data_IF_092308753886
#
_entry.id   IF_092308753886
#
_cell.length_a   1.000
_cell.length_b   1.000
_cell.length_c   1.000
_cell.angle_alpha   90.00
_cell.angle_beta   90.00
_cell.angle_gamma   90.00
#
_symmetry.space_group_name_H-M   'P 1'
#
loop_
_entity.id
_entity.type
_entity.pdbx_description
1 polymer ?
#
# COMPACT_ATOMS: atom_id res chain seq x y z
N UNK A 1 -3.15 8.30 -10.93
CA UNK A 1 -1.95 8.82 -11.55
C UNK A 1 -2.77 9.22 -13.34
N UNK A 2 -2.29 9.83 -14.54
CA UNK A 2 -2.88 10.05 -15.35
C UNK A 2 -1.74 9.63 -15.93
N UNK A 3 -1.82 8.54 -17.26
CA UNK A 3 -1.19 8.27 -17.91
C UNK A 3 -1.30 8.41 -19.51
N UNK A 4 -0.57 9.39 -20.35
CA UNK A 4 -0.48 9.80 -21.39
C UNK A 4 0.24 9.59 -22.74
N UNK A 5 -0.53 8.60 -23.71
CA UNK A 5 0.23 8.30 -24.55
C UNK A 5 0.75 9.70 -25.58
N UNK A 6 1.83 9.66 -25.69
CA UNK A 6 2.52 10.53 -26.19
C UNK A 6 3.04 10.16 -27.56
N UNK A 7 2.26 10.75 -28.69
CA UNK A 7 2.79 10.48 -30.24
C UNK A 7 4.28 11.31 -30.66
N UNK A 8 5.28 10.71 -30.77
CA UNK A 8 6.18 11.27 -31.33
C UNK A 8 6.44 11.60 -32.86
N UNK A 9 6.13 12.45 -33.56
CA UNK A 9 6.42 12.18 -35.20
C UNK A 9 7.65 12.72 -35.96
N UNK A 10 8.95 12.36 -36.55
CA UNK A 10 9.64 12.97 -37.33
C UNK A 10 9.11 13.10 -38.91
N UNK A 11 9.42 14.36 -39.26
CA UNK A 11 9.30 14.71 -40.34
C UNK A 11 10.37 15.10 -41.41
N UNK A 12 11.12 13.80 -42.25
CA UNK A 12 11.63 14.51 -43.46
C UNK A 12 11.80 14.58 -44.77
N UNK A 13 12.34 15.58 -45.52
CA UNK A 13 12.03 16.25 -46.55
C UNK A 13 13.41 16.97 -47.29
N UNK A 14 13.19 16.64 -48.26
CA UNK A 14 13.82 16.43 -49.74
C UNK A 14 13.31 16.79 -51.09
N UNK A 15 14.21 18.35 -51.56
CA UNK A 15 13.42 18.63 -52.79
C UNK A 15 14.47 17.82 -53.72
N UNK A 16 13.95 17.73 -54.91
CA UNK A 16 14.28 17.30 -56.06
C UNK A 16 14.31 18.09 -57.44
N UNK A 17 15.01 18.08 -58.60
CA UNK A 17 14.56 18.65 -59.64
C UNK A 17 14.24 17.81 -60.92
N UNK A 18 13.34 17.77 -61.40
CA UNK A 18 13.18 16.88 -62.50
C UNK A 18 12.58 17.18 -63.97
N UNK A 19 12.81 16.90 -64.95
CA UNK A 19 12.28 16.85 -66.34
C UNK A 19 10.50 16.34 -66.61
N UNK A 20 9.70 16.68 -66.63
CA UNK A 20 8.56 16.18 -67.22
C UNK A 20 7.87 17.08 -68.22
N UNK A 21 7.13 16.19 -69.02
CA UNK A 21 5.91 16.87 -69.28
C UNK A 21 4.88 17.68 -68.98
N UNK A 22 4.31 17.23 -67.22
CA UNK A 22 3.49 17.67 -66.52
C UNK A 22 4.20 17.81 -65.22
N UNK A 23 3.27 18.42 -64.72
CA UNK A 23 3.41 18.46 -62.86
C UNK A 23 3.12 17.16 -62.71
N UNK A 24 2.14 16.22 -63.28
CA UNK A 24 1.27 14.94 -63.17
C UNK A 24 2.28 13.78 -63.01
N UNK A 25 3.26 14.21 -64.14
CA UNK A 25 4.38 13.30 -64.67
C UNK A 25 5.35 13.38 -63.82
N UNK A 26 5.94 14.37 -63.14
CA UNK A 26 7.00 14.84 -62.31
C UNK A 26 6.74 14.17 -61.34
N UNK A 27 5.16 13.93 -60.16
CA UNK A 27 5.24 13.61 -59.44
C UNK A 27 5.15 11.95 -58.94
N UNK A 28 4.92 11.76 -60.06
CA UNK A 28 4.80 10.19 -60.40
C UNK A 28 5.55 9.67 -60.57
N UNK A 29 7.19 10.57 -61.63
CA UNK A 29 8.57 9.75 -61.39
C UNK A 29 9.14 9.83 -60.54
N UNK A 30 8.68 10.83 -59.39
CA UNK A 30 9.72 10.71 -58.62
C UNK A 30 9.35 9.87 -57.11
N UNK A 31 8.05 10.11 -57.28
CA UNK A 31 7.02 8.71 -56.51
C UNK A 31 7.72 7.36 -56.85
N UNK A 32 7.98 6.96 -58.14
CA UNK A 32 8.38 5.93 -58.17
C UNK A 32 9.97 5.64 -58.11
N UNK A 33 10.63 6.86 -58.39
CA UNK A 33 11.91 6.79 -58.08
C UNK A 33 11.99 6.51 -56.60
N UNK A 34 11.16 7.21 -55.81
CA UNK A 34 10.97 6.76 -54.54
C UNK A 34 10.96 5.35 -53.95
N UNK A 35 10.17 4.79 -54.25
CA UNK A 35 9.97 3.77 -54.12
C UNK A 35 10.97 2.41 -54.85
N UNK A 36 11.85 2.51 -55.23
CA UNK A 36 12.75 2.05 -56.35
C UNK A 36 14.13 2.42 -55.49
N UNK A 37 13.75 3.25 -54.38
CA UNK A 37 14.84 3.75 -53.54
C UNK A 37 16.39 4.27 -54.21
N UNK A 38 15.99 5.21 -55.03
CA UNK A 38 16.81 5.89 -55.98
C UNK A 38 16.60 7.56 -54.69
N UNK A 39 15.68 7.80 -54.30
CA UNK A 39 15.86 8.78 -53.53
C UNK A 39 15.25 8.49 -52.21
N UNK A 40 16.44 8.40 -51.36
CA UNK A 40 16.67 8.18 -49.68
C UNK A 40 16.13 9.38 -49.03
N UNK A 41 15.13 9.31 -48.26
CA UNK A 41 15.56 10.30 -47.07
C UNK A 41 16.26 10.18 -46.17
N UNK A 42 17.34 10.24 -45.46
CA UNK A 42 18.18 10.47 -44.44
C UNK A 42 18.05 11.22 -43.39
N UNK A 43 18.82 11.19 -42.07
CA UNK A 43 19.09 11.43 -41.14
C UNK A 43 19.44 13.61 -41.39
N UNK A 44 19.89 13.35 -42.58
CA UNK A 44 20.29 15.12 -43.40
C UNK A 44 19.08 15.59 -44.08
N UNK A 45 17.73 14.85 -44.07
CA UNK A 45 16.51 15.33 -44.14
C UNK A 45 15.61 16.04 -43.22
N UNK A 46 16.13 15.83 -42.61
CA UNK A 46 15.23 16.21 -41.12
C UNK A 46 14.45 17.55 -40.71
N UNK A 47 13.55 18.28 -40.84
CA UNK A 47 13.09 19.41 -40.51
C UNK A 47 12.29 19.45 -39.90
N UNK A 48 11.91 18.77 -38.72
CA UNK A 48 11.19 18.45 -37.43
C UNK A 48 10.94 17.80 -36.60
N UNK A 49 10.45 17.77 -35.42
CA UNK A 49 9.60 17.01 -34.49
C UNK A 49 8.58 17.58 -34.13
N UNK A 50 7.24 16.70 -34.03
CA UNK A 50 6.25 17.15 -33.75
C UNK A 50 5.51 16.26 -32.26
N UNK A 51 4.83 16.30 -31.78
CA UNK A 51 4.88 15.77 -30.01
C UNK A 51 3.06 15.92 -30.22
N UNK A 52 2.46 15.10 -29.94
CA UNK A 52 1.11 15.00 -30.05
C UNK A 52 0.42 13.90 -29.00
N UNK A 53 -0.31 14.76 -27.69
CA UNK A 53 -1.01 14.15 -26.97
C UNK A 53 -2.25 12.97 -27.80
N UNK A 54 -1.98 11.91 -27.61
CA UNK A 54 -3.75 11.51 -28.34
C UNK A 54 -4.20 10.74 -27.83
N UNK A 55 -4.10 10.38 -26.44
CA UNK A 55 -5.21 10.03 -25.30
C UNK A 55 -5.11 10.14 -23.96
N UNK A 56 -5.63 10.89 -23.14
CA UNK A 56 -5.58 10.84 -21.74
C UNK A 56 -6.50 9.38 -21.27
N UNK A 57 -5.44 8.61 -20.64
CA UNK A 57 -6.89 7.91 -19.60
C UNK A 57 -6.31 7.69 -17.83
N UNK A 58 -7.29 8.16 -17.73
CA UNK A 58 -7.27 8.06 -16.07
C UNK A 58 -7.14 6.91 -15.87
N UNK A 59 -5.92 6.13 -15.26
CA UNK A 59 -5.62 5.14 -14.19
C UNK A 59 -5.90 5.44 -12.99
N UNK A 60 -7.31 4.80 -12.60
CA UNK A 60 -7.61 4.33 -11.38
C UNK A 60 -6.96 3.72 -10.68
N UNK A 61 -6.26 4.26 -9.32
CA UNK A 61 -5.18 3.64 -8.81
C UNK A 61 -6.14 2.67 -8.31
N UNK A 62 -5.27 1.14 -8.42
CA UNK A 62 -6.00 0.15 -8.13
C UNK A 62 -6.58 0.32 -6.99
N UNK A 63 -7.47 0.24 -6.31
CA UNK A 63 -8.77 0.68 -5.21
C UNK A 63 -7.57 -0.67 -4.63
N UNK A 64 -6.84 -0.55 -3.45
CA UNK A 64 -6.00 -1.13 -2.97
C UNK A 64 -6.63 -2.03 -1.97
N UNK A 65 -6.41 -3.55 -2.41
CA UNK A 65 -7.42 -4.77 -1.58
C UNK A 65 -7.04 -4.22 0.03
N UNK A 66 -8.30 -4.21 0.38
CA UNK A 66 -8.27 -3.90 1.72
C UNK A 66 -9.35 -5.26 2.33
N UNK A 67 -8.53 -5.96 3.55
CA UNK A 67 -9.40 -6.51 4.17
C UNK A 67 -9.84 -6.15 5.70
N UNK A 68 -10.98 -6.60 6.22
CA UNK A 68 -11.67 -6.55 6.98
C UNK A 68 -10.79 -7.39 8.21
N UNK A 69 -10.18 -6.47 9.48
CA UNK A 69 -10.05 -7.40 10.28
C UNK A 69 -10.10 -6.43 11.72
N UNK A 70 -9.62 -7.52 12.56
CA UNK A 70 -9.81 -7.03 14.42
C UNK A 70 -8.35 -6.42 14.72
N UNK A 71 -8.63 -5.26 15.11
CA UNK A 71 -7.00 -4.42 15.39
C UNK A 71 -7.56 -4.74 17.20
N UNK A 72 -6.46 -5.51 17.91
CA UNK A 72 -6.52 -5.34 19.29
C UNK A 72 -5.80 -4.54 19.88
N UNK A 73 -5.84 -3.30 20.91
CA UNK A 73 -5.11 -2.40 21.21
C UNK A 73 -4.69 -2.81 22.99
N UNK A 74 -3.72 -2.27 23.50
CA UNK A 74 -3.77 -2.60 25.27
C UNK A 74 -4.38 -1.40 25.84
N UNK A 75 -5.35 -2.03 27.16
CA UNK A 75 -6.21 -1.50 27.50
C UNK A 75 -7.16 -0.89 26.78
N UNK A 76 -7.92 -0.97 25.72
CA UNK A 76 -9.01 -1.08 24.68
C UNK A 76 -9.70 -2.36 24.19
N UNK A 77 -10.81 -2.08 24.09
CA UNK A 77 -11.73 -2.89 23.79
C UNK A 77 -11.58 -3.21 21.72
N UNK A 78 -11.38 -4.51 21.49
CA UNK A 78 -11.45 -4.46 20.21
C UNK A 78 -11.82 -4.04 18.97
N UNK A 79 -11.65 -3.39 17.81
CA UNK A 79 -11.97 -2.63 17.13
C UNK A 79 -12.00 -3.53 15.71
N UNK A 80 -13.24 -3.61 15.13
CA UNK A 80 -12.83 -3.65 13.26
C UNK A 80 -13.00 -2.69 12.44
N UNK A 81 -11.85 -3.22 11.47
CA UNK A 81 -11.12 -2.51 10.89
C UNK A 81 -10.98 -2.29 9.56
N UNK A 82 -10.49 -1.73 8.65
CA UNK A 82 -10.42 -2.04 7.69
C UNK A 82 -8.77 -1.58 7.01
N UNK A 83 -8.09 -2.69 7.24
CA UNK A 83 -6.82 -2.13 6.03
C UNK A 83 -6.46 -2.63 5.34
N UNK A 84 -4.99 -2.42 4.31
CA UNK A 84 -4.77 -2.41 3.17
C UNK A 84 -4.08 -3.90 3.09
N UNK A 85 -3.59 -5.20 1.94
CA UNK A 85 -3.32 -6.43 2.09
C UNK A 85 -2.09 -6.24 2.29
N UNK A 86 -1.31 -5.42 1.91
CA UNK A 86 0.33 -5.36 2.00
C UNK A 86 1.35 -5.63 2.98
N UNK A 87 2.12 -5.86 2.53
CA UNK A 87 3.26 -5.95 3.88
C UNK A 87 3.25 -4.55 5.01
N UNK A 88 3.64 -3.18 3.74
CA UNK A 88 4.01 -2.17 4.34
C UNK A 88 2.60 -2.00 5.50
N UNK A 89 1.35 -1.89 4.86
CA UNK A 89 -0.12 -1.94 6.20
C UNK A 89 -0.46 -2.44 7.34
N UNK A 90 0.28 -3.91 6.98
CA UNK A 90 0.29 -4.65 8.31
C UNK A 90 1.36 -4.32 8.99
N UNK A 91 2.86 -3.73 8.91
CA UNK A 91 3.77 -3.17 9.16
C UNK A 91 3.28 -1.75 9.82
N UNK A 92 2.86 -1.40 9.69
CA UNK A 92 1.69 0.21 9.73
C UNK A 92 1.11 0.04 11.28
N UNK A 93 0.03 -0.82 10.68
CA UNK A 93 -0.80 -1.09 11.54
C UNK A 93 -0.64 -1.33 13.23
N UNK A 94 0.63 -2.32 13.17
CA UNK A 94 0.98 -3.03 14.51
C UNK A 94 2.33 -2.16 15.34
N UNK A 95 2.91 -1.38 13.91
CA UNK A 95 3.86 -0.04 14.74
C UNK A 95 5.44 -1.11 14.59
N UNK A 96 5.81 -1.86 13.30
CA UNK A 96 7.22 -1.66 13.52
C UNK A 96 6.91 -3.79 12.20
N UNK A 97 8.19 -4.18 12.44
CA UNK A 97 8.17 -5.57 11.43
C UNK A 97 7.36 -6.61 12.44
N UNK A 98 6.42 -6.96 11.26
CA UNK A 98 5.38 -8.46 11.58
C UNK A 98 6.49 -9.62 12.26
N UNK A 99 5.13 -10.32 12.93
CA UNK A 99 5.33 -11.41 13.50
C UNK A 99 4.06 -11.82 13.02
N UNK A 100 3.81 -13.41 13.10
CA UNK A 100 2.23 -13.96 12.49
C UNK A 100 2.15 -15.49 14.00
N UNK A 101 1.27 -15.31 14.30
CA UNK A 101 1.24 -16.87 15.24
C UNK A 101 -0.17 -17.23 15.06
N UNK A 102 -0.69 -18.22 15.58
CA UNK A 102 -1.40 -19.27 15.02
C UNK A 102 -2.11 -20.34 16.21
N UNK A 103 -2.57 -19.33 17.13
CA UNK A 103 -2.95 -20.38 18.70
C UNK A 103 -3.88 -20.56 18.78
N UNK A 104 -4.83 -20.79 17.64
CA UNK A 104 -6.34 -21.36 17.33
C UNK A 104 -6.02 -22.38 16.08
N UNK A 105 -7.66 -22.89 16.40
CA UNK A 105 -7.81 -23.91 15.21
C UNK A 105 -8.27 -23.39 14.29
N UNK A 106 -9.24 -22.21 14.24
CA UNK A 106 -9.60 -21.44 13.30
C UNK A 106 -8.84 -21.06 12.22
N UNK A 107 -9.18 -20.74 11.38
CA UNK A 107 -8.28 -20.36 9.69
C UNK A 107 -8.05 -18.64 10.58
N UNK A 108 -7.43 -18.36 11.25
CA UNK A 108 -6.96 -17.24 11.86
C UNK A 108 -5.71 -17.39 12.81
N UNK A 109 -4.94 -16.05 12.18
CA UNK A 109 -3.45 -15.80 12.31
C UNK A 109 -3.81 -14.27 13.11
N UNK A 110 -2.58 -14.50 14.52
CA UNK A 110 -2.70 -13.22 14.90
C UNK A 110 -1.39 -12.50 14.57
N UNK A 111 -1.24 -11.34 13.96
CA UNK A 111 -0.05 -10.76 13.38
C UNK A 111 0.27 -9.54 14.35
N UNK A 112 1.47 -9.45 15.06
CA UNK A 112 1.64 -8.36 15.88
C UNK A 112 3.16 -8.09 15.90
N UNK A 113 3.80 -7.09 16.08
CA UNK A 113 5.22 -6.68 16.29
C UNK A 113 6.08 -7.33 16.91
N UNK A 114 6.59 -7.82 15.89
CA UNK A 114 8.00 -8.98 16.83
C UNK A 114 8.56 -8.51 17.54
N UNK A 115 9.45 -7.37 17.39
CA UNK A 115 10.36 -7.06 18.27
C UNK A 115 9.32 -6.11 19.66
N UNK A 116 7.75 -5.91 19.73
CA UNK A 116 7.01 -4.91 20.37
C UNK A 116 7.47 -5.25 21.58
N UNK A 117 8.04 -6.98 22.61
CA UNK A 117 8.97 -6.64 23.92
C UNK A 117 9.88 -6.61 24.29
N UNK A 118 11.05 -6.15 23.40
CA UNK A 118 12.41 -5.55 23.02
C UNK A 118 11.78 -4.16 23.38
N UNK A 119 11.61 -3.95 22.72
CA UNK A 119 10.97 -2.30 22.32
C UNK A 119 10.17 -1.58 23.36
N UNK A 120 9.61 -2.32 24.60
CA UNK A 120 9.08 -2.05 25.97
C UNK A 120 7.96 -1.39 25.82
N UNK A 121 6.87 -2.20 24.45
CA UNK A 121 5.59 -1.85 24.58
C UNK A 121 4.91 -2.40 25.27
N UNK A 122 3.56 -1.85 25.64
CA UNK A 122 2.34 -2.41 26.41
C UNK A 122 2.07 -3.45 26.35
N UNK A 123 1.97 -4.70 27.14
CA UNK A 123 1.43 -6.10 27.30
C UNK A 123 0.07 -5.72 27.05
N UNK A 124 -0.69 -6.80 25.84
CA UNK A 124 -1.56 -6.26 25.76
C UNK A 124 -2.71 -7.73 25.64
N UNK A 125 -2.37 -8.77 25.56
CA UNK A 125 -2.93 -10.11 25.60
C UNK A 125 -2.28 -11.29 25.87
N UNK A 126 -2.65 -11.85 26.71
CA UNK A 126 -2.29 -13.55 27.52
C UNK A 126 -2.82 -14.42 26.02
N UNK A 127 -1.23 -14.92 25.92
CA UNK A 127 -2.01 -16.19 24.72
C UNK A 127 -1.76 -17.71 26.05
N UNK A 128 -2.90 -18.57 25.89
CA UNK A 128 -2.78 -19.85 26.58
C UNK A 128 -2.42 -20.99 25.91
N UNK A 129 -2.08 -22.17 26.94
CA UNK A 129 -1.92 -23.76 26.50
C UNK A 129 -3.25 -23.91 26.54
N UNK A 130 -3.07 -25.25 26.26
CA UNK A 130 -4.51 -26.05 26.40
C UNK A 130 -4.81 -26.49 27.51
N UNK A 131 -4.06 -26.20 28.85
CA UNK A 131 -4.29 -26.29 30.46
C UNK A 131 -4.41 -24.78 30.82
N UNK A 132 -4.72 -23.92 29.83
CA UNK A 132 -4.79 -22.42 30.08
C UNK A 132 -3.79 -21.64 30.80
N UNK A 133 -2.26 -22.28 31.02
CA UNK A 133 -1.41 -21.38 31.15
C UNK A 133 -1.33 -20.51 30.32
N UNK A 134 -0.34 -19.33 30.69
CA UNK A 134 0.04 -18.31 29.82
C UNK A 134 1.57 -18.93 29.13
N UNK A 135 1.95 -19.23 28.06
CA UNK A 135 3.03 -19.65 27.46
C UNK A 135 3.83 -18.27 26.96
N UNK A 136 2.93 -17.68 26.58
CA UNK A 136 3.31 -16.01 25.43
C UNK A 136 2.20 -14.83 26.43
N UNK A 137 2.61 -13.64 25.77
CA UNK A 137 1.87 -12.38 25.96
C UNK A 137 2.72 -11.41 25.12
N UNK A 138 1.42 -10.84 23.97
CA UNK A 138 1.59 -9.81 23.12
C UNK A 138 1.93 -8.78 23.54
N UNK A 139 2.72 -8.00 23.09
CA UNK A 139 3.25 -6.36 23.45
C UNK A 139 2.96 -5.86 22.44
N UNK A 140 1.93 -4.49 22.29
CA UNK A 140 1.30 -3.48 21.38
C UNK A 140 0.60 -3.87 20.54
N UNK A 141 0.26 -3.23 19.91
CA UNK A 141 -1.14 -3.35 19.10
C UNK A 141 -0.79 -5.09 18.19
N UNK A 142 -1.93 -5.85 17.81
CA UNK A 142 -1.84 -6.98 17.20
C UNK A 142 -3.06 -6.71 16.08
N UNK A 143 -3.36 -7.49 15.39
CA UNK A 143 -4.18 -7.59 14.20
C UNK A 143 -5.05 -9.35 14.36
N UNK A 144 -6.14 -9.17 14.12
CA UNK A 144 -6.80 -10.54 13.97
C UNK A 144 -6.77 -10.80 13.07
N UNK A 145 -6.63 -11.53 12.20
CA UNK A 145 -6.47 -12.25 9.78
C UNK A 145 -6.97 -13.32 10.17
N UNK A 146 -7.76 -13.40 9.06
CA UNK A 146 -8.35 -14.39 8.37
C UNK A 146 -7.09 -15.21 6.95
N UNK A 147 -7.34 -16.40 7.29
CA UNK A 147 -6.22 -17.26 6.40
C UNK A 147 -6.57 -17.55 5.11
N UNK A 148 -6.47 -16.94 4.42
CA UNK A 148 -6.76 -17.33 2.74
C UNK A 148 -5.76 -18.87 2.42
N UNK A 149 -5.53 -18.78 1.11
CA UNK A 149 -4.99 -20.23 0.76
C UNK A 149 -3.19 -19.85 0.90
N UNK A 150 -2.68 -18.57 0.66
CA UNK A 150 -1.44 -18.60 0.68
C UNK A 150 -1.04 -17.14 1.03
N UNK A 151 -2.48 -16.15 1.26
CA UNK A 151 -2.19 -14.95 2.11
C UNK A 151 -3.13 -14.22 2.91
N UNK A 152 -3.17 -13.70 3.86
CA UNK A 152 -3.64 -13.11 4.93
C UNK A 152 -5.14 -12.44 4.36
N UNK A 153 -6.11 -12.81 5.12
CA UNK A 153 -7.52 -12.45 4.16
C UNK A 153 -8.58 -11.89 5.64
N UNK A 154 -9.85 -11.26 5.15
CA UNK A 154 -10.86 -10.74 5.51
C UNK A 154 -11.28 -11.56 6.60
N UNK A 155 -11.49 -11.35 8.35
CA UNK A 155 -12.33 -12.20 8.44
C UNK A 155 -13.40 -12.12 8.15
N UNK A 156 -14.39 -13.61 8.33
CA UNK A 156 -15.70 -13.53 8.05
C UNK A 156 -16.57 -12.97 9.17
N UNK A 157 -17.58 -12.41 9.05
CA UNK A 157 -18.60 -11.65 9.70
C UNK A 157 -18.71 -12.78 11.33
N UNK A 158 -18.66 -14.23 10.62
CA UNK A 158 -18.77 -15.41 12.04
C UNK A 158 -17.41 -15.08 13.16
N UNK A 159 -16.43 -15.18 12.41
CA UNK A 159 -14.83 -15.03 12.90
C UNK A 159 -14.87 -14.01 13.54
N UNK A 160 -15.06 -12.65 13.09
CA UNK A 160 -15.03 -11.27 13.78
C UNK A 160 -15.92 -11.25 14.92
N UNK A 161 -16.70 -11.52 14.42
CA UNK A 161 -17.91 -11.94 16.68
C UNK A 161 -17.39 -12.57 17.19
N UNK A 162 -16.85 -13.76 16.68
CA UNK A 162 -16.23 -14.46 17.58
C UNK A 162 -15.04 -13.76 18.54
N UNK A 163 -13.99 -13.84 17.59
CA UNK A 163 -12.51 -12.85 18.10
C UNK A 163 -12.98 -11.53 18.94
N UNK A 164 -13.68 -10.81 18.50
CA UNK A 164 -14.36 -10.06 18.83
C UNK A 164 -15.01 -10.37 20.59
N UNK A 165 -15.69 -11.18 20.70
CA UNK A 165 -16.08 -11.70 21.81
C UNK A 165 -15.03 -12.33 22.75
N UNK A 166 -14.16 -12.97 22.05
CA UNK A 166 -13.04 -13.73 22.56
C UNK A 166 -12.05 -12.75 23.03
N UNK A 167 -11.34 -11.27 22.75
CA UNK A 167 -10.53 -10.49 22.81
C UNK A 167 -11.22 -9.18 23.56
N UNK A 168 -12.62 -9.43 24.11
CA UNK A 168 -13.66 -8.61 24.24
C UNK A 168 -12.86 -7.91 25.29
N UNK A 169 -12.34 -8.16 26.81
CA UNK A 169 -12.05 -7.90 27.53
C UNK A 169 -10.21 -7.88 27.76
N UNK A 170 -10.03 -6.10 28.16
CA UNK A 170 -8.26 -6.01 27.90
C UNK A 170 -7.96 -7.08 29.19
N UNK A 171 -6.40 -7.05 28.99
CA UNK A 171 -5.98 -7.75 30.58
C UNK A 171 -4.60 -6.52 31.25
N UNK A 172 -4.42 -6.59 32.31
CA UNK A 172 -3.50 -6.12 32.57
C UNK A 172 -2.20 -7.60 33.28
N UNK A 173 -1.62 -7.27 33.36
CA UNK A 173 -0.12 -8.13 33.81
C UNK A 173 0.04 -8.05 35.08
N UNK A 174 0.28 -8.47 36.02
CA UNK A 174 0.77 -8.21 36.92
C UNK A 174 2.05 -9.67 37.61
N UNK A 175 3.40 -9.35 38.28
CA UNK A 175 4.90 -9.94 38.02
C UNK A 175 4.69 -10.68 39.54
N UNK A 176 4.69 -11.98 39.90
CA UNK A 176 4.02 -12.74 41.19
C UNK A 176 5.39 -13.29 41.36
N UNK A 177 6.28 -12.55 41.58
CA UNK A 177 7.97 -13.35 41.89
C UNK A 177 8.46 -13.67 40.47
N UNK A 178 8.58 -14.73 39.91
CA UNK A 178 8.78 -16.05 38.95
C UNK A 178 7.60 -15.73 37.98
N UNK A 179 6.76 -16.02 38.82
CA UNK A 179 5.10 -15.92 37.78
C UNK A 179 5.05 -14.79 37.12
N UNK A 180 4.15 -14.84 36.04
CA UNK A 180 3.30 -13.51 35.20
C UNK A 180 1.74 -13.97 35.83
N UNK A 181 1.03 -12.78 36.11
CA UNK A 181 -0.69 -13.43 36.07
C UNK A 181 -1.39 -11.75 35.20
N UNK A 182 -1.96 -12.71 34.31
CA UNK A 182 -3.57 -11.72 33.76
C UNK A 182 -4.14 -11.89 34.34
N UNK A 183 -4.66 -10.31 34.64
CA UNK A 183 -6.28 -10.08 35.21
C UNK A 183 -7.32 -9.20 33.88
N UNK A 184 -8.22 -9.72 34.17
CA UNK A 184 -8.83 -8.54 33.42
C UNK A 184 -9.47 -7.47 33.33
N UNK A 185 -8.87 -6.34 33.17
CA UNK A 185 -9.28 -4.41 33.23
C UNK A 185 -10.44 -4.49 33.58
N UNK A 186 -10.91 -3.83 34.33
CA UNK A 186 -11.94 -3.26 34.90
C UNK A 186 -12.33 -1.89 34.32
N UNK A 187 -13.84 -2.30 33.84
CA UNK A 187 -14.56 -1.35 32.04
C UNK A 187 -14.13 0.11 32.95
N UNK A 188 -13.92 0.50 33.91
CA UNK A 188 -13.67 2.28 34.26
C UNK A 188 -12.22 2.41 34.27
N UNK A 189 -11.64 1.37 34.06
CA UNK A 189 -9.63 1.66 33.48
C UNK A 189 -9.72 1.51 32.03
N UNK A 190 -10.46 0.94 31.10
CA UNK A 190 -10.37 0.50 29.63
C UNK A 190 -10.37 2.09 28.99
N UNK A 191 -9.26 2.08 28.47
CA UNK A 191 -8.97 3.18 27.40
C UNK A 191 -10.14 3.20 26.49
N UNK A 192 -10.35 4.45 26.20
CA UNK A 192 -11.28 4.83 25.15
C UNK A 192 -10.36 4.89 23.72
N UNK A 193 -11.47 4.72 22.64
CA UNK A 193 -10.55 4.91 21.00
C UNK A 193 -10.52 5.87 21.10
N UNK A 194 -8.42 6.27 20.21
CA UNK A 194 -7.85 7.32 19.92
C UNK A 194 -8.64 7.56 19.15
N UNK A 195 -8.91 9.28 18.77
CA UNK A 195 -9.66 9.66 17.88
C UNK A 195 -8.81 9.60 16.95
N UNK A 196 -8.98 9.20 15.28
CA UNK A 196 -8.30 8.70 14.32
C UNK A 196 -7.30 10.09 14.09
N UNK A 197 -5.95 9.21 14.28
CA UNK A 197 -4.51 10.11 14.45
C UNK A 197 -4.77 10.82 12.58
N UNK A 198 -5.26 11.95 12.32
CA UNK A 198 -4.83 12.55 11.15
C UNK A 198 -3.65 12.94 10.94
N UNK A 199 -3.42 12.43 9.78
CA UNK A 199 -2.33 11.83 8.76
C UNK A 199 -0.95 13.24 9.50
N UNK A 200 -0.05 13.00 9.78
CA UNK A 200 0.95 13.81 10.23
C UNK A 200 0.93 15.09 9.00
N UNK A 201 -0.21 16.46 8.89
CA UNK A 201 0.77 17.15 8.33
C UNK A 201 2.05 18.07 9.29
N UNK A 202 2.81 17.85 8.87
CA UNK A 202 4.10 18.09 8.92
C UNK A 202 4.33 19.90 9.32
N UNK A 203 4.52 20.41 10.25
CA UNK A 203 4.57 21.34 10.05
C UNK A 203 5.66 22.34 9.28
N UNK A 204 5.21 22.80 8.35
CA UNK A 204 6.40 23.71 7.33
C UNK A 204 6.73 24.77 8.06
N UNK A 205 7.80 24.70 8.72
CA UNK A 205 8.70 25.81 9.07
C UNK A 205 9.22 26.28 7.65
N UNK A 206 8.13 27.67 7.91
CA UNK A 206 8.34 28.51 6.68
C UNK A 206 9.83 29.48 7.25
N UNK A 207 10.66 29.11 6.64
CA UNK A 207 12.20 29.69 6.87
C UNK A 207 11.73 32.08 6.32
N UNK A 208 11.56 32.57 6.97
CA UNK A 208 11.67 33.93 6.35
C UNK A 208 12.58 33.89 5.19
N UNK A 209 12.24 34.56 4.33
CA UNK A 209 13.29 35.37 2.91
C UNK A 209 14.32 36.09 3.73
N UNK A 210 15.61 36.17 3.69
CA UNK A 210 15.95 37.07 3.80
C UNK A 210 16.76 37.58 2.52
N UNK A 211 15.43 38.62 1.73
CA UNK A 211 16.46 39.44 0.94
C UNK A 211 16.88 40.50 1.11
N UNK A 212 17.80 41.01 0.44
CA UNK A 212 18.18 42.12 -0.29
C UNK A 212 18.80 42.50 0.75
N UNK A 213 20.45 43.16 0.73
CA UNK A 213 21.08 44.54 0.32
C UNK A 213 23.12 43.93 0.97
#
# INVERSE_FOLDING_TARGET
>A
MKEYDVKITETLEKTVTVQAESHDAAEEQVRAAYYNSEYILDSENFTGVAFGTTEEREVQKEQADTMNVLLVKPFMYPQAVQIGCELEDLQKAVGGDIEATYPFNEPVALVMHDEGKFVGKELNRALRDDDGGIYDIIAGDFLVVGLGEDDFCSLSPELMKQFEEHFHQPETFVRMGRSIMALPLPDDMVKKEDAPVKADSVPHKSNPDRDVL
#
